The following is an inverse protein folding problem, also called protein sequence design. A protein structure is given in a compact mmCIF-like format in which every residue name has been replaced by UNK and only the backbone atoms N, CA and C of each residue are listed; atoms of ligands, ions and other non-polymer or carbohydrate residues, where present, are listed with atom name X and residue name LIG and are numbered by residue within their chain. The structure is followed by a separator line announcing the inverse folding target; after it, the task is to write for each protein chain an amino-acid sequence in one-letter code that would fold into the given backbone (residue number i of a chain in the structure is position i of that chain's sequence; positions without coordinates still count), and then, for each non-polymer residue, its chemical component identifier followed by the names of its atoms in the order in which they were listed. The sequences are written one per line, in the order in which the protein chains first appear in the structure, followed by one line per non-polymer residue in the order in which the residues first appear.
data_IF_583562834949
#
_entry.id   IF_583562834949
#
_cell.length_a   1.000
_cell.length_b   1.000
_cell.length_c   1.000
_cell.angle_alpha   90.00
_cell.angle_beta   90.00
_cell.angle_gamma   90.00
#
_symmetry.space_group_name_H-M   'P 1'
#
loop_
_entity.id
_entity.type
_entity.pdbx_description
1 polymer ?
#
# COMPACT_ATOMS: atom_id res chain seq x y z
N UNK A 1 5.36 10.15 -12.39
CA UNK A 1 5.29 9.48 -11.04
C UNK A 1 3.77 8.51 -11.19
N UNK A 2 4.67 7.61 -10.83
CA UNK A 2 3.71 6.16 -10.63
C UNK A 2 2.86 5.93 -8.84
N UNK A 3 1.41 5.79 -8.60
CA UNK A 3 0.97 5.16 -7.68
C UNK A 3 1.03 3.68 -7.53
N UNK A 4 1.19 2.80 -6.50
CA UNK A 4 0.75 1.82 -6.04
C UNK A 4 -0.19 1.88 -5.12
N UNK A 5 -1.75 1.79 -5.71
CA UNK A 5 -2.67 2.63 -4.55
C UNK A 5 -3.09 0.87 -4.24
N UNK A 6 -3.12 0.58 -2.90
CA UNK A 6 -3.39 -0.75 -2.02
C UNK A 6 -4.68 -0.20 -1.16
N UNK A 7 -6.02 -0.93 -0.82
CA UNK A 7 -7.26 -1.09 -0.37
C UNK A 7 -7.60 -2.05 0.86
N UNK A 8 -7.79 -2.41 1.29
CA UNK A 8 -8.50 -3.55 2.17
C UNK A 8 -9.23 -3.29 3.65
N UNK A 9 -9.84 -4.22 3.48
CA UNK A 9 -10.28 -4.26 5.51
C UNK A 9 -9.37 -5.11 6.23
N UNK A 10 -9.29 -4.60 7.51
CA UNK A 10 -8.50 -5.01 8.42
C UNK A 10 -8.90 -5.18 9.99
N UNK A 11 -8.47 -6.56 10.75
CA UNK A 11 -9.58 -6.42 11.94
C UNK A 11 -9.02 -5.68 12.83
N UNK A 12 -7.34 -4.79 12.99
CA UNK A 12 -7.02 -3.91 13.76
C UNK A 12 -6.20 -3.11 12.99
N UNK A 13 -6.56 -1.62 13.08
CA UNK A 13 -5.36 -0.86 12.07
C UNK A 13 -4.21 -0.67 12.83
N UNK A 14 -4.18 -1.13 14.53
CA UNK A 14 -2.84 -1.04 15.07
C UNK A 14 -2.10 -2.16 14.46
N UNK A 15 -2.90 -3.48 14.33
CA UNK A 15 -1.75 -4.66 14.05
C UNK A 15 -1.85 -4.55 12.71
N UNK A 16 -2.43 -4.21 12.07
CA UNK A 16 -2.01 -4.30 10.73
C UNK A 16 -0.87 -2.40 10.37
N UNK A 17 -0.97 -1.46 11.18
CA UNK A 17 -0.10 -0.82 11.18
C UNK A 17 1.56 -1.03 11.44
N UNK A 18 1.30 -2.07 12.73
CA UNK A 18 2.84 -2.77 13.13
C UNK A 18 3.35 -3.61 12.20
N UNK A 19 2.68 -4.40 11.39
CA UNK A 19 2.86 -5.31 10.30
C UNK A 19 3.47 -4.76 9.09
N UNK A 20 3.04 -3.40 8.59
CA UNK A 20 2.87 -2.07 7.82
C UNK A 20 4.50 -1.59 7.83
N UNK A 21 4.69 -0.86 9.26
CA UNK A 21 5.93 -0.81 9.75
C UNK A 21 7.20 -1.55 9.79
N UNK A 22 6.97 -3.23 9.88
CA UNK A 22 8.07 -4.11 9.98
C UNK A 22 8.85 -4.01 8.32
N UNK A 23 8.16 -3.39 7.68
CA UNK A 23 8.48 -3.13 6.18
C UNK A 23 9.36 -4.61 5.81
N UNK A 24 8.82 -5.87 5.28
CA UNK A 24 8.97 -6.79 5.36
C UNK A 24 9.59 -7.10 3.77
N UNK A 25 9.57 -6.37 2.65
CA UNK A 25 9.66 -5.67 1.73
C UNK A 25 10.87 -5.06 0.85
N UNK A 26 11.33 -3.72 2.03
CA UNK A 26 12.15 -2.72 2.17
C UNK A 26 11.57 -1.78 1.12
N UNK A 27 10.11 -1.43 1.14
CA UNK A 27 10.09 -0.07 0.42
C UNK A 27 11.14 1.05 -0.01
N UNK A 28 11.85 1.73 0.80
CA UNK A 28 12.53 2.50 0.14
C UNK A 28 13.60 1.75 -0.98
N UNK A 29 13.87 0.66 -0.30
CA UNK A 29 14.74 -0.24 -1.71
C UNK A 29 14.23 -0.64 -2.73
N UNK A 30 13.04 -0.53 -2.76
CA UNK A 30 12.24 -0.98 -3.86
C UNK A 30 11.95 0.05 -4.61
N UNK A 31 11.88 1.43 -3.71
CA UNK A 31 11.89 2.62 -5.21
C UNK A 31 10.62 3.60 -4.66
N UNK A 32 9.89 3.17 -3.49
CA UNK A 32 8.84 3.96 -3.17
C UNK A 32 10.11 5.21 -2.16
N UNK A 33 9.23 6.23 -2.69
CA UNK A 33 10.02 7.70 -2.70
C UNK A 33 9.15 8.56 -1.66
N UNK A 34 7.61 7.72 -1.54
CA UNK A 34 6.33 8.85 -0.87
C UNK A 34 5.54 7.70 -0.55
N UNK A 35 4.83 7.84 0.97
CA UNK A 35 3.64 6.75 0.85
C UNK A 35 2.53 7.55 1.76
N UNK A 36 1.65 7.49 1.75
CA UNK A 36 0.08 7.85 2.52
C UNK A 36 -0.38 6.95 2.89
N UNK A 37 -0.71 7.01 4.10
CA UNK A 37 -1.86 5.97 4.40
C UNK A 37 -3.32 6.92 4.74
N UNK A 38 -4.36 5.91 4.07
CA UNK A 38 -5.58 6.94 4.38
C UNK A 38 -6.58 6.09 5.60
N UNK A 39 -7.44 6.61 5.62
CA UNK A 39 -8.67 5.57 6.58
C UNK A 39 -9.95 6.41 6.02
N UNK A 40 -10.97 6.02 5.85
CA UNK A 40 -12.18 6.26 5.65
C UNK A 40 -12.51 7.23 6.76
N UNK A 41 -13.14 8.49 6.85
CA UNK A 41 -13.31 8.74 8.31
C UNK A 41 -14.36 8.08 9.11
N UNK A 42 -15.31 7.62 8.46
CA UNK A 42 -16.48 6.30 9.26
C UNK A 42 -16.26 5.53 9.60
N UNK A 43 -14.77 4.80 9.25
CA UNK A 43 -14.52 3.65 8.89
C UNK A 43 -13.18 3.30 9.27
N UNK A 44 -12.97 2.65 9.93
CA UNK A 44 -11.51 2.85 11.01
C UNK A 44 -10.63 1.28 10.84
N UNK A 45 -11.32 0.19 10.37
CA UNK A 45 -10.89 -0.95 10.06
C UNK A 45 -11.13 -1.15 8.35
N UNK A 46 -10.67 -0.25 7.96
CA UNK A 46 -10.35 -0.37 6.13
C UNK A 46 -9.10 0.79 5.91
N UNK A 47 -8.09 0.44 5.28
CA UNK A 47 -6.93 1.31 5.06
C UNK A 47 -6.94 1.50 3.61
N UNK A 48 -6.27 2.55 3.38
CA UNK A 48 -5.98 2.84 1.73
C UNK A 48 -4.70 3.01 1.79
N UNK A 49 -3.47 2.83 1.17
CA UNK A 49 -2.15 2.92 1.32
C UNK A 49 -1.79 3.94 -0.34
N UNK A 50 -1.41 4.14 -0.35
CA UNK A 50 -0.92 5.24 -1.94
C UNK A 50 0.72 5.50 -1.51
N UNK A 51 1.76 4.68 -2.43
CA UNK A 51 2.90 4.23 -2.45
C UNK A 51 3.24 5.12 -4.14
N UNK A 52 4.75 5.75 -3.81
CA UNK A 52 4.79 6.71 -5.05
C UNK A 52 6.38 6.43 -5.29
N UNK A 53 6.15 6.16 -6.81
CA UNK A 53 7.73 5.47 -7.10
C UNK A 53 8.07 6.50 -8.80
N UNK A 54 8.87 6.46 -9.06
CA UNK A 54 9.31 7.14 -10.23
C UNK A 54 9.44 5.89 -11.70
N UNK A 55 9.46 5.48 -11.50
CA UNK A 55 8.69 4.30 -12.56
C UNK A 55 7.67 3.00 -12.30
N UNK A 56 6.95 2.88 -13.46
CA UNK A 56 6.05 1.83 -13.37
C UNK A 56 6.39 0.08 -13.10
N UNK A 57 7.60 0.55 -13.78
CA UNK A 57 8.32 -1.04 -13.35
C UNK A 57 8.43 -1.35 -11.76
N UNK A 58 8.88 -0.52 -10.95
CA UNK A 58 9.46 -0.44 -9.63
C UNK A 58 7.98 -0.29 -9.18
N UNK A 59 6.70 -0.08 -9.02
CA UNK A 59 5.63 -0.08 -8.88
C UNK A 59 4.94 -1.83 -9.08
N UNK A 60 5.63 -2.22 -10.13
CA UNK A 60 4.74 -3.65 -10.71
C UNK A 60 5.65 -4.29 -9.51
N UNK A 61 6.90 -4.06 -9.48
CA UNK A 61 8.03 -5.17 -8.49
C UNK A 61 7.61 -5.14 -7.28
N UNK A 62 7.43 -3.72 -6.67
CA UNK A 62 6.66 -3.59 -5.06
C UNK A 62 5.06 -4.22 -4.99
N UNK A 63 4.46 -4.37 -5.88
CA UNK A 63 2.97 -5.05 -5.69
C UNK A 63 3.46 -6.91 -6.04
N UNK A 64 4.29 -7.58 -7.08
CA UNK A 64 4.58 -8.82 -6.81
C UNK A 64 5.08 -8.95 -5.39
N UNK A 65 6.07 -8.56 -4.99
CA UNK A 65 6.81 -8.85 -4.07
C UNK A 65 5.82 -8.65 -2.52
N UNK A 66 4.59 -7.47 -2.41
CA UNK A 66 4.04 -7.55 -1.26
C UNK A 66 2.71 -8.98 -1.95
N UNK A 67 1.94 -9.13 -2.72
CA UNK A 67 1.22 -10.39 -3.25
C UNK A 67 2.13 -11.91 -2.69
N UNK A 68 3.30 -12.05 -2.66
CA UNK A 68 3.72 -13.08 -1.55
C UNK A 68 3.60 -13.17 -0.23
N UNK A 69 3.52 -11.68 0.64
CA UNK A 69 3.69 -11.32 1.82
C UNK A 69 2.36 -11.46 2.32
N UNK A 70 1.32 -10.91 1.69
CA UNK A 70 -0.52 -10.79 1.36
C UNK A 70 -0.86 -12.07 1.41
N UNK A 71 -0.04 -13.71 0.99
CA UNK A 71 -0.36 -14.79 1.08
C UNK A 71 -0.19 -15.56 2.35
N UNK A 72 1.13 -14.90 3.01
CA UNK A 72 1.35 -15.20 4.58
C UNK A 72 -0.07 -14.58 5.07
N UNK A 73 -0.59 -13.72 5.50
CA UNK A 73 -1.07 -13.06 6.01
C UNK A 73 -2.44 -12.71 6.24
N UNK A 74 -2.92 -13.23 4.83
CA UNK A 74 -4.41 -12.59 4.61
C UNK A 74 -5.72 -13.56 5.44
N UNK A 75 -6.45 -12.73 5.89
CA UNK A 75 -7.24 -13.54 7.19
C UNK A 75 -6.67 -13.22 8.49
N UNK A 76 -5.52 -13.22 8.68
CA UNK A 76 -4.91 -12.11 10.05
C UNK A 76 -4.99 -11.01 10.48
N UNK A 77 -3.87 -10.65 9.23
CA UNK A 77 -3.73 -8.90 9.38
C UNK A 77 -4.41 -8.18 8.60
N UNK A 78 -5.20 -8.77 7.46
CA UNK A 78 -6.06 -7.87 6.81
C UNK A 78 -6.41 -9.04 5.49
N UNK A 79 -7.65 -9.07 4.40
CA UNK A 79 -8.24 -9.32 3.59
C UNK A 79 -8.63 -8.85 2.64
N UNK A 80 -8.51 -9.80 1.71
CA UNK A 80 -9.10 -9.27 0.02
C UNK A 80 -8.26 -7.70 -0.41
N UNK A 81 -7.04 -8.20 -0.65
CA UNK A 81 -6.37 -6.59 -0.66
C UNK A 81 -7.02 -6.93 -2.12
N UNK A 82 -7.22 -4.74 -2.47
CA UNK A 82 -7.51 -4.48 -3.79
C UNK A 82 -5.93 -3.64 -4.12
N UNK A 83 -5.10 -3.60 -5.30
CA UNK A 83 -4.63 -3.02 -5.87
C UNK A 83 -5.01 -2.57 -7.16
N UNK A 84 -4.01 -1.42 -7.59
CA UNK A 84 -3.91 -0.81 -8.99
C UNK A 84 -2.88 -0.24 -8.98
N UNK A 85 -2.22 0.11 -10.10
CA UNK A 85 -1.21 0.96 -10.56
C UNK A 85 -1.30 2.31 -11.34
N UNK A 86 -1.03 3.23 -10.78
CA UNK A 86 -2.23 4.51 -11.49
C UNK A 86 -1.19 5.54 -11.58
N UNK A 87 -1.46 6.61 -12.82
CA UNK A 87 -0.11 7.12 -12.89
C UNK A 87 -0.39 9.10 -13.05
N UNK A 88 0.19 9.53 -12.39
CA UNK A 88 -0.17 11.05 -11.80
C UNK A 88 -0.68 11.68 -13.15
N UNK A 89 -1.66 11.82 -13.52
CA UNK A 89 -1.52 12.88 -14.93
C UNK A 89 -1.38 14.63 -15.04
N UNK A 90 -2.17 14.92 -13.36
CA UNK A 90 -1.81 16.27 -13.29
C UNK A 90 -1.99 16.66 -11.46
N UNK A 91 -1.48 17.92 -11.17
CA UNK A 91 -1.37 17.99 -10.04
C UNK A 91 -1.37 19.46 -9.64
N UNK A 92 -2.22 20.09 -8.93
CA UNK A 92 -2.55 21.23 -8.27
C UNK A 92 -2.63 21.87 -7.15
N UNK A 93 -1.83 22.77 -6.74
CA UNK A 93 -1.73 23.26 -5.55
C UNK A 93 -2.52 24.97 -5.89
N UNK A 94 -3.49 24.68 -4.64
CA UNK A 94 -4.38 26.63 -4.75
C UNK A 94 -3.78 27.32 -3.46
#
# INVERSE_FOLDING_TARGET
MYILHIEHPVPSFEGWKKAFDSDPVGREKMGVRHYKILRPTDNPNYVMINLEFNTEQEAEALLAAMKVVWGRVEGTIMTNPKSQIVEVVETKDY
#
